data_IF_057225702645
#
_entry.id   IF_057225702645
#
_cell.length_a   1.000
_cell.length_b   1.000
_cell.length_c   1.000
_cell.angle_alpha   90.00
_cell.angle_beta   90.00
_cell.angle_gamma   90.00
#
_symmetry.space_group_name_H-M   'P 1'
#
loop_
_entity.id
_entity.type
_entity.pdbx_description
1 polymer ?
#
# COMPACT_ATOMS: atom_id res chain seq x y z
N UNK A 1 -6.23 1.16 -5.25
CA UNK A 1 -5.39 0.67 -4.72
C UNK A 1 -5.78 -0.49 -3.87
N UNK A 2 -7.29 -0.30 -3.47
CA UNK A 2 -7.98 -1.53 -2.54
C UNK A 2 -8.04 -3.32 -3.23
N UNK A 3 -8.70 -2.69 -4.75
CA UNK A 3 -8.85 -3.86 -5.34
C UNK A 3 -7.49 -4.52 -6.02
N UNK A 4 -6.36 -3.57 -6.23
CA UNK A 4 -4.69 -4.21 -6.56
C UNK A 4 -4.20 -5.13 -5.02
N UNK A 5 -4.64 -4.18 -4.24
CA UNK A 5 -4.13 -4.85 -2.72
C UNK A 5 -4.79 -6.42 -2.43
N UNK A 6 -6.00 -6.34 -2.71
CA UNK A 6 -6.58 -8.04 -2.39
C UNK A 6 -6.68 -8.57 -3.57
N UNK A 7 -6.41 -8.22 -4.35
CA UNK A 7 -6.10 -9.40 -5.87
C UNK A 7 -4.47 -9.81 -5.46
N UNK A 8 -3.56 -9.10 -4.91
CA UNK A 8 -2.03 -9.35 -4.43
C UNK A 8 -2.11 -10.32 -3.52
N UNK A 9 -2.67 -9.72 -2.08
CA UNK A 9 -2.43 -10.88 -1.32
C UNK A 9 -3.52 -12.03 -1.61
N UNK A 10 -4.66 -12.09 -2.22
CA UNK A 10 -4.33 -13.48 -3.04
C UNK A 10 -4.03 -14.12 -3.87
N UNK A 11 -2.84 -13.74 -4.80
CA UNK A 11 -2.02 -14.18 -5.63
C UNK A 11 -0.72 -14.74 -5.00
N UNK A 12 -0.24 -13.92 -3.73
CA UNK A 12 0.74 -14.57 -3.01
C UNK A 12 0.78 -14.84 -1.73
N UNK A 13 -0.49 -15.30 -1.76
CA UNK A 13 -1.19 -15.60 -0.34
C UNK A 13 -0.51 -15.38 0.90
N UNK A 14 -1.01 -14.07 0.89
CA UNK A 14 -0.31 -12.51 2.06
C UNK A 14 -1.95 -13.10 2.95
N UNK A 15 -1.71 -13.16 4.46
CA UNK A 15 -2.64 -13.59 5.14
C UNK A 15 -2.43 -12.45 6.04
N UNK A 16 -3.97 -11.14 5.24
CA UNK A 16 -3.84 -9.51 5.67
C UNK A 16 -5.26 -9.71 5.62
N UNK A 17 -5.76 -8.27 6.35
CA UNK A 17 -6.75 -8.07 6.12
C UNK A 17 -7.36 -6.44 6.24
N UNK A 18 -8.20 -6.03 5.47
CA UNK A 18 -8.27 -4.42 5.29
C UNK A 18 -8.56 -4.33 6.54
N UNK A 19 -8.08 -3.51 7.24
CA UNK A 19 -8.63 -2.61 8.85
C UNK A 19 -9.17 -1.33 8.00
N UNK A 20 -8.43 -0.23 7.60
CA UNK A 20 -9.00 0.89 7.63
C UNK A 20 -8.68 1.88 6.39
N UNK A 21 -9.61 2.89 5.88
CA UNK A 21 -8.59 4.07 5.17
C UNK A 21 -9.64 4.60 5.69
N UNK A 22 -8.44 6.14 5.80
CA UNK A 22 -9.09 7.07 6.25
C UNK A 22 -8.04 8.41 5.39
N UNK A 23 -8.86 9.52 5.38
CA UNK A 23 -8.44 10.35 4.09
C UNK A 23 -6.98 9.40 3.41
N UNK A 24 -5.86 10.17 3.15
CA UNK A 24 -4.96 9.37 2.56
C UNK A 24 -3.78 8.30 2.94
N UNK A 25 -4.51 7.98 4.40
CA UNK A 25 -3.65 6.53 5.07
C UNK A 25 -4.53 5.25 4.66
N UNK A 26 -4.37 4.05 4.49
CA UNK A 26 -4.72 3.07 4.20
C UNK A 26 -3.89 1.71 4.74
N UNK A 27 -5.07 1.10 5.86
CA UNK A 27 -3.91 0.03 6.50
C UNK A 27 -4.33 -1.05 6.56
N UNK A 28 -3.91 -2.08 6.93
CA UNK A 28 -4.08 -3.76 6.53
C UNK A 28 -3.72 -4.40 8.16
N UNK A 29 -4.27 -5.22 8.59
CA UNK A 29 -3.58 -6.45 10.04
C UNK A 29 -2.79 -7.25 8.83
N UNK A 30 -1.77 -7.56 9.36
CA UNK A 30 -1.24 -9.18 8.51
C UNK A 30 -0.62 -9.61 9.79
N UNK A 31 -0.42 -10.89 9.49
CA UNK A 31 -0.20 -12.03 11.00
C UNK A 31 1.45 -11.68 10.75
N UNK A 32 2.57 -12.49 9.44
CA UNK A 32 3.84 -12.86 10.04
C UNK A 32 4.24 -12.30 8.39
N UNK A 33 3.47 -12.20 7.45
CA UNK A 33 4.27 -11.14 5.87
C UNK A 33 4.02 -9.98 5.98
N UNK A 34 4.36 -9.62 6.86
CA UNK A 34 4.73 -7.85 6.87
C UNK A 34 5.33 -6.86 5.69
N UNK A 35 6.14 -7.54 5.57
CA UNK A 35 7.47 -6.95 4.71
C UNK A 35 6.79 -7.48 3.12
N UNK A 36 6.04 -8.33 2.92
CA UNK A 36 5.73 -8.73 1.68
C UNK A 36 4.30 -8.10 1.33
N UNK A 37 3.72 -7.97 2.21
CA UNK A 37 2.61 -7.11 2.14
C UNK A 37 2.31 -5.19 2.27
N UNK A 38 3.63 -4.83 2.73
CA UNK A 38 4.39 -3.64 2.67
C UNK A 38 5.03 -3.73 1.35
N UNK A 39 5.49 -4.41 0.87
CA UNK A 39 5.82 -4.60 -1.10
C UNK A 39 4.54 -4.14 -1.61
N UNK A 40 3.95 -5.27 -1.11
CA UNK A 40 2.52 -5.32 -2.48
C UNK A 40 2.03 -4.01 -2.07
N UNK A 41 2.04 -2.96 -1.05
CA UNK A 41 1.25 -1.55 -0.91
C UNK A 41 2.16 -1.04 -1.93
N UNK A 42 3.27 -0.94 -1.98
CA UNK A 42 4.01 0.33 -2.89
C UNK A 42 3.51 -0.48 -4.15
N UNK A 43 3.91 -1.59 -4.42
CA UNK A 43 2.62 -1.84 -5.88
C UNK A 43 1.78 -1.70 -6.57
N UNK A 44 0.70 -1.88 -5.28
CA UNK A 44 -0.51 -1.34 -5.52
C UNK A 44 -1.26 0.00 -5.80
N UNK A 45 0.08 0.96 -5.06
CA UNK A 45 0.32 2.07 -5.16
C UNK A 45 0.46 2.64 -7.12
N UNK A 46 1.36 1.79 -7.55
CA UNK A 46 2.10 2.31 -8.42
C UNK A 46 1.17 2.00 -9.77
N UNK A 47 0.59 0.67 -9.75
CA UNK A 47 -0.61 0.17 -10.45
C UNK A 47 -1.33 0.87 -10.57
N UNK A 48 -2.41 1.56 -9.49
CA UNK A 48 -3.40 2.37 -9.50
C UNK A 48 -2.65 3.71 -10.14
N UNK A 49 -1.65 4.15 -9.97
CA UNK A 49 -1.05 5.49 -10.55
C UNK A 49 -1.00 5.02 -12.09
N UNK A 50 -0.23 4.36 -12.18
CA UNK A 50 -0.03 3.73 -13.74
C UNK A 50 -1.26 3.56 -14.33
N UNK A 51 -2.45 3.03 -13.89
CA UNK A 51 -3.70 3.00 -14.77
C UNK A 51 -4.10 4.30 -15.08
N UNK A 52 -3.65 5.64 -13.74
CA UNK A 52 -4.61 6.61 -14.14
C UNK A 52 -3.55 7.23 -15.12
N UNK A 53 -2.37 7.26 -14.88
CA UNK A 53 -1.60 7.85 -16.00
C UNK A 53 -2.15 7.77 -17.38
N UNK A 54 -1.58 6.14 -17.88
CA UNK A 54 -2.47 5.61 -18.84
C UNK A 54 -3.61 6.08 -19.52
N UNK A 55 -4.68 5.95 -18.95
CA UNK A 55 -6.23 6.63 -18.72
C UNK A 55 -5.82 7.75 -19.37
N UNK A 56 -4.92 9.16 -18.69
CA UNK A 56 -5.44 10.32 -19.21
C UNK A 56 -4.25 10.68 -20.09
N UNK A 57 -3.74 9.34 -21.17
CA UNK A 57 -2.94 9.72 -21.78
C UNK A 57 -1.66 10.06 -21.89
N UNK A 58 -0.88 9.78 -20.46
CA UNK A 58 0.61 9.92 -19.79
C UNK A 58 0.99 8.57 -19.97
N UNK A 59 1.99 8.24 -21.13
CA UNK A 59 2.84 7.04 -21.04
C UNK A 59 4.00 6.61 -20.21
N UNK A 60 4.32 8.29 -19.28
CA UNK A 60 5.58 7.23 -18.28
C UNK A 60 5.05 8.14 -17.14
N UNK A 61 5.09 7.55 -15.55
CA UNK A 61 5.17 8.23 -14.68
C UNK A 61 6.74 8.43 -13.81
N UNK A 62 6.36 9.67 -13.02
CA UNK A 62 7.82 9.73 -12.24
C UNK A 62 7.53 9.16 -10.90
N UNK A 63 9.14 8.47 -10.59
CA UNK A 63 9.37 7.37 -10.00
C UNK A 63 8.59 8.54 -8.13
N UNK A 64 9.12 9.25 -8.02
CA UNK A 64 8.70 10.04 -6.75
C UNK A 64 6.62 9.81 -6.46
N UNK A 65 6.25 9.74 -7.87
CA UNK A 65 4.83 9.82 -7.75
C UNK A 65 4.34 8.28 -7.92
N UNK A 66 5.06 6.76 -8.52
CA UNK A 66 4.94 5.95 -8.21
C UNK A 66 4.68 4.63 -6.90
N UNK A 67 5.42 5.61 -5.78
CA UNK A 67 5.68 5.05 -4.60
C UNK A 67 5.14 5.70 -3.94
N UNK A 68 4.77 4.88 -2.54
CA UNK A 68 4.52 6.13 -1.48
C UNK A 68 5.96 6.55 -0.89
N UNK A 69 6.24 7.37 -0.15
CA UNK A 69 7.21 7.97 0.90
C UNK A 69 7.91 7.12 2.26
N UNK A 70 7.28 6.38 2.49
CA UNK A 70 7.25 5.17 3.69
C UNK A 70 6.26 4.28 3.57
N UNK A 71 6.33 3.15 4.21
CA UNK A 71 5.45 2.17 4.85
C UNK A 71 5.50 1.65 5.87
N UNK A 72 5.17 2.14 7.21
CA UNK A 72 4.46 1.94 8.06
C UNK A 72 4.31 0.38 8.61
N UNK A 73 5.21 -0.03 9.86
CA UNK A 73 4.87 -1.10 10.34
C UNK A 73 4.94 -1.47 11.84
N UNK A 74 3.63 -1.52 12.07
CA UNK A 74 3.98 -1.06 13.72
C UNK A 74 2.52 -2.28 14.30
N UNK A 75 3.28 -2.62 15.50
CA UNK A 75 1.60 -2.91 16.74
C UNK A 75 0.69 -2.43 17.36
N UNK A 76 0.87 -1.05 17.24
CA UNK A 76 0.39 -0.10 17.69
C UNK A 76 -0.17 0.70 16.83
N UNK A 77 -1.70 0.89 17.02
CA UNK A 77 -2.42 2.21 16.16
C UNK A 77 -2.13 3.69 16.15
N UNK A 78 -0.17 3.77 15.73
CA UNK A 78 -0.55 5.36 16.02
C UNK A 78 0.08 5.70 14.45
N UNK A 79 -0.03 7.62 14.43
CA UNK A 79 0.28 8.41 13.14
C UNK A 79 1.79 8.37 12.52
N UNK A 80 2.66 7.80 13.71
CA UNK A 80 3.79 7.64 13.46
C UNK A 80 4.75 6.60 14.60
N UNK A 81 5.33 6.03 13.93
CA UNK A 81 6.14 4.48 14.45
C UNK A 81 7.27 5.27 15.48
N UNK A 82 7.94 6.17 15.21
CA UNK A 82 8.56 6.83 16.11
C UNK A 82 7.91 7.87 17.29
N UNK A 83 6.96 7.81 17.35
CA UNK A 83 5.86 9.06 18.27
C UNK A 83 5.98 7.84 19.57
N UNK A 84 6.97 8.10 20.36
CA UNK A 84 7.22 7.71 22.07
C UNK A 84 5.77 8.02 22.83
N UNK A 85 5.03 7.14 23.47
CA UNK A 85 4.35 7.49 24.13
C UNK A 85 4.37 8.02 25.60
#
# INVERSE_FOLDING_TARGET
MLVAMMWLFEAFAIDGRFCISIHDEVRYLVREDCYRAALTLQIASLLTRCTFAYKLGLNDLPQSVAFFSTASIDQCLRKEVTMEL
#
